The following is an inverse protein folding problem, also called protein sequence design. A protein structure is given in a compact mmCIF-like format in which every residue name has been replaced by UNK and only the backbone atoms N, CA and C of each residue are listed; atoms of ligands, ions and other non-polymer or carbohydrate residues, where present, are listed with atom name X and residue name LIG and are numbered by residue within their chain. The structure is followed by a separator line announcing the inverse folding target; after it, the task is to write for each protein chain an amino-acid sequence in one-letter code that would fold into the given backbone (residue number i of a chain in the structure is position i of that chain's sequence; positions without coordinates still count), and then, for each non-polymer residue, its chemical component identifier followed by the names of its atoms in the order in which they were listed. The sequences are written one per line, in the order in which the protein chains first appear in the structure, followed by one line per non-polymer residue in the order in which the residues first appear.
data_IF_275239291307
#
_entry.id   IF_275239291307
#
_cell.length_a   1.000
_cell.length_b   1.000
_cell.length_c   1.000
_cell.angle_alpha   90.00
_cell.angle_beta   90.00
_cell.angle_gamma   90.00
#
_symmetry.space_group_name_H-M   'P 1'
#
loop_
_entity.id
_entity.type
_entity.pdbx_description
1 polymer ?
#
# COMPACT_ATOMS: atom_id res chain seq x y z
N UNK A 1 -16.64 -8.21 -14.68
CA UNK A 1 -15.57 -8.65 -14.10
C UNK A 1 -15.62 -8.19 -12.65
N UNK A 2 -16.07 -8.79 -11.52
CA UNK A 2 -15.93 -8.17 -10.23
C UNK A 2 -14.25 -8.18 -10.12
N UNK A 3 -14.34 -6.70 -9.24
CA UNK A 3 -13.16 -6.22 -8.46
C UNK A 3 -13.06 -5.99 -6.77
N UNK A 4 -12.61 -6.78 -6.12
CA UNK A 4 -12.12 -5.88 -4.56
C UNK A 4 -10.87 -5.60 -4.28
N UNK A 5 -10.97 -4.71 -3.27
CA UNK A 5 -9.76 -3.94 -3.03
C UNK A 5 -9.74 -4.52 -1.37
N UNK A 6 -8.63 -5.34 -1.16
CA UNK A 6 -8.49 -5.50 0.47
C UNK A 6 -7.58 -4.58 0.58
N UNK A 7 -7.59 -3.60 1.93
CA UNK A 7 -6.99 -2.96 2.73
C UNK A 7 -6.93 -2.95 4.17
N UNK A 8 -6.20 -2.27 4.60
CA UNK A 8 -5.73 -2.31 5.98
C UNK A 8 -6.66 -1.79 7.12
N UNK A 9 -7.20 -1.17 7.01
CA UNK A 9 -8.15 -0.25 7.96
C UNK A 9 -9.32 0.15 6.59
N UNK A 10 -10.69 0.20 7.49
CA UNK A 10 -12.37 0.49 7.05
C UNK A 10 -12.22 2.23 6.14
N UNK A 11 -10.91 2.94 6.90
CA UNK A 11 -10.84 4.32 6.74
C UNK A 11 -9.59 4.54 5.64
N UNK A 12 -9.22 3.64 4.90
CA UNK A 12 -7.59 3.59 4.28
C UNK A 12 -8.02 4.68 3.21
N UNK A 13 -7.53 5.85 3.24
CA UNK A 13 -6.90 6.70 2.00
C UNK A 13 -6.95 6.26 0.73
N UNK A 14 -5.51 5.03 0.13
CA UNK A 14 -4.80 4.86 -0.58
C UNK A 14 -6.23 3.97 -1.15
N UNK A 15 -7.02 2.92 -0.25
CA UNK A 15 -8.12 2.33 -0.53
C UNK A 15 -8.99 3.41 -1.49
N UNK A 16 -9.44 4.59 -0.97
CA UNK A 16 -10.12 5.70 -1.39
C UNK A 16 -9.74 6.49 -2.88
N UNK A 17 -8.36 6.46 -3.18
CA UNK A 17 -7.97 6.74 -4.05
C UNK A 17 -7.32 5.98 -5.52
N UNK A 18 -7.31 4.70 -5.31
CA UNK A 18 -7.52 3.25 -6.22
C UNK A 18 -8.81 3.39 -6.63
N UNK A 19 -10.30 3.91 -5.59
CA UNK A 19 -11.63 3.66 -5.91
C UNK A 19 -11.65 4.63 -6.68
N UNK A 20 -11.44 6.07 -6.68
CA UNK A 20 -11.20 6.89 -7.49
C UNK A 20 -10.85 6.93 -9.12
N UNK A 21 -9.83 6.89 -8.58
CA UNK A 21 -9.11 6.03 -10.38
C UNK A 21 -9.88 4.82 -11.19
N UNK A 22 -10.38 4.31 -10.38
CA UNK A 22 -10.75 2.99 -10.97
C UNK A 22 -12.45 3.93 -11.49
N UNK A 23 -13.02 4.72 -10.57
CA UNK A 23 -14.58 5.26 -10.86
C UNK A 23 -14.23 6.22 -11.98
N UNK A 24 -13.44 6.78 -12.31
CA UNK A 24 -12.87 7.83 -13.22
C UNK A 24 -12.63 6.91 -14.61
N UNK A 25 -12.36 5.38 -14.82
CA UNK A 25 -12.04 4.98 -15.90
C UNK A 25 -12.81 4.24 -15.84
N UNK A 26 -14.84 3.91 -15.59
CA UNK A 26 -15.61 3.84 -16.01
C UNK A 26 -15.90 2.26 -15.18
N UNK A 27 -14.77 1.88 -14.34
CA UNK A 27 -14.96 0.96 -13.37
C UNK A 27 -16.03 0.74 -12.41
N UNK A 28 -17.01 -0.08 -12.21
CA UNK A 28 -18.19 0.17 -11.25
C UNK A 28 -18.03 -1.21 -10.58
N UNK A 29 -19.01 -1.10 -9.60
CA UNK A 29 -19.02 -2.58 -8.54
C UNK A 29 -18.05 -3.17 -8.10
N UNK A 30 -16.96 -2.41 -7.41
CA UNK A 30 -16.33 -2.11 -7.08
C UNK A 30 -15.87 -2.65 -5.36
N UNK A 31 -16.14 -3.88 -5.19
CA UNK A 31 -16.02 -4.20 -4.00
C UNK A 31 -14.81 -3.83 -2.55
N UNK A 32 -15.01 -3.52 -1.25
CA UNK A 32 -13.86 -3.30 -0.66
C UNK A 32 -13.94 -4.05 0.69
N UNK A 33 -12.80 -5.17 1.08
CA UNK A 33 -12.97 -5.81 2.25
C UNK A 33 -11.68 -5.40 2.84
N UNK A 34 -11.73 -4.92 3.97
CA UNK A 34 -11.09 -3.95 5.26
C UNK A 34 -11.37 -4.52 6.33
N UNK A 35 -9.27 -4.30 6.90
CA UNK A 35 -9.37 -5.03 8.20
C UNK A 35 -9.77 -4.20 9.04
N UNK A 36 -10.72 -4.25 9.74
CA UNK A 36 -11.61 -3.73 11.18
C UNK A 36 -10.27 -4.19 12.07
N UNK A 37 -9.63 -3.23 12.41
CA UNK A 37 -9.26 -3.44 13.85
C UNK A 37 -10.33 -3.53 14.93
N UNK A 38 -10.02 -4.22 14.96
CA UNK A 38 -11.06 -4.21 16.70
C UNK A 38 -10.04 -4.75 17.61
N UNK A 39 -9.74 -3.28 17.76
CA UNK A 39 -9.17 -3.02 18.63
C UNK A 39 -9.78 -3.24 20.31
N UNK A 40 -10.66 -4.83 20.50
CA UNK A 40 -10.69 -3.95 21.68
C UNK A 40 -9.13 -3.81 23.16
N UNK A 41 -9.88 -2.66 23.59
CA UNK A 41 -8.62 -2.34 24.13
C UNK A 41 -7.76 -3.36 25.36
N UNK A 42 -6.61 -3.20 24.86
CA UNK A 42 -5.47 -4.64 25.60
C UNK A 42 -6.25 -4.23 27.50
N UNK A 43 -7.01 -5.32 28.04
CA UNK A 43 -6.93 -4.68 29.42
C UNK A 43 -5.98 -4.61 30.23
N UNK A 44 -5.93 -4.38 30.98
CA UNK A 44 -4.50 -3.31 32.23
C UNK A 44 -4.35 -5.10 32.34
N UNK A 45 -5.15 -6.38 32.74
CA UNK A 45 -4.45 -7.62 32.99
C UNK A 45 -3.69 -8.26 31.64
N UNK A 46 -4.19 -7.89 30.50
CA UNK A 46 -3.34 -8.46 29.28
C UNK A 46 -1.98 -7.79 29.40
N UNK A 47 -1.61 -6.76 29.86
CA UNK A 47 -0.50 -5.51 29.64
C UNK A 47 0.43 -6.07 30.48
N UNK A 48 -0.31 -6.80 31.91
CA UNK A 48 0.78 -6.70 33.25
C UNK A 48 1.23 -8.11 33.49
N UNK A 49 0.22 -9.09 32.23
CA UNK A 49 0.50 -10.60 31.97
C UNK A 49 1.99 -10.76 31.52
N UNK A 50 2.17 -9.39 30.27
CA UNK A 50 3.17 -9.60 29.43
C UNK A 50 4.30 -8.55 29.48
N UNK A 51 3.94 -8.00 30.76
CA UNK A 51 5.50 -7.18 30.97
C UNK A 51 6.05 -7.00 32.74
N UNK A 52 5.06 -8.07 33.50
CA UNK A 52 5.46 -8.32 34.99
C UNK A 52 5.56 -7.22 35.76
N UNK A 53 5.94 -6.39 36.49
CA UNK A 53 6.24 -5.41 37.32
C UNK A 53 7.05 -3.88 36.85
N UNK A 54 7.52 -4.02 35.28
CA UNK A 54 7.61 -3.13 34.95
C UNK A 54 6.54 -1.92 34.23
N UNK A 55 5.20 -2.23 35.03
CA UNK A 55 4.02 -1.40 34.32
C UNK A 55 4.45 -0.13 34.51
N UNK A 56 4.82 0.68 35.30
CA UNK A 56 4.48 2.18 35.66
C UNK A 56 5.35 2.84 34.40
N UNK A 57 6.42 2.13 33.94
CA UNK A 57 7.61 2.70 33.03
C UNK A 57 7.54 2.68 31.71
N UNK A 58 6.42 1.47 31.63
CA UNK A 58 5.50 1.43 29.77
C UNK A 58 4.39 2.61 29.59
N UNK A 59 3.72 2.49 30.36
CA UNK A 59 2.55 3.85 30.44
C UNK A 59 3.06 5.17 30.37
N UNK A 60 4.39 5.61 31.18
CA UNK A 60 4.67 6.93 31.05
C UNK A 60 5.60 7.12 29.85
N UNK A 61 6.12 6.07 29.07
CA UNK A 61 6.67 6.31 27.63
C UNK A 61 5.71 6.24 26.86
N UNK A 62 4.81 5.44 26.72
CA UNK A 62 3.29 5.45 26.08
C UNK A 62 2.61 7.33 25.75
N UNK A 63 2.29 7.53 27.09
CA UNK A 63 1.75 8.39 27.28
C UNK A 63 2.61 9.92 26.73
N UNK A 64 3.92 9.75 26.79
CA UNK A 64 4.81 10.82 26.60
C UNK A 64 5.23 10.52 25.00
N UNK A 65 5.01 9.61 24.21
CA UNK A 65 5.10 9.06 22.46
C UNK A 65 3.50 9.24 22.22
N UNK A 66 2.73 9.76 22.75
CA UNK A 66 1.14 10.15 22.36
C UNK A 66 0.84 11.85 22.00
N UNK A 67 1.98 12.23 23.46
CA UNK A 67 1.60 14.06 23.64
C UNK A 67 2.22 14.63 22.45
N UNK A 68 3.62 13.93 22.31
CA UNK A 68 4.63 14.69 20.92
C UNK A 68 3.82 13.96 19.69
N UNK A 69 2.96 13.67 19.04
CA UNK A 69 2.36 13.09 18.27
C UNK A 69 1.20 13.91 18.41
N UNK A 70 0.16 14.52 19.61
CA UNK A 70 -0.84 15.58 19.04
C UNK A 70 -0.23 16.80 19.29
N UNK A 71 0.95 17.55 19.00
CA UNK A 71 1.04 18.53 18.92
C UNK A 71 1.90 19.09 17.19
N UNK A 72 1.98 17.50 16.35
CA UNK A 72 2.28 17.53 15.42
C UNK A 72 1.25 17.39 14.22
N UNK A 73 0.47 17.36 14.30
CA UNK A 73 -0.93 17.11 13.41
C UNK A 73 -1.79 18.45 13.51
N UNK A 74 -1.13 19.40 13.22
CA UNK A 74 -1.70 20.87 13.09
C UNK A 74 -0.27 22.11 12.01
N UNK A 75 -0.29 20.67 11.07
CA UNK A 75 0.18 22.14 9.95
C UNK A 75 -0.15 20.86 8.61
N UNK A 76 -0.70 21.91 7.73
CA UNK A 76 -0.77 21.60 6.14
C UNK A 76 -1.93 20.59 5.63
N UNK A 77 -3.12 21.14 4.80
CA UNK A 77 -3.93 20.48 4.59
C UNK A 77 -3.73 20.24 3.02
N UNK A 78 -4.52 19.47 2.31
CA UNK A 78 -5.15 19.53 1.49
C UNK A 78 -7.00 19.45 1.16
N UNK A 79 -7.63 19.76 1.04
CA UNK A 79 -8.96 19.58 0.57
C UNK A 79 -9.63 17.95 0.34
N UNK A 80 -9.90 17.40 1.19
CA UNK A 80 -10.01 16.27 1.18
C UNK A 80 -11.93 16.24 0.95
N UNK A 81 -12.71 16.11 -0.08
CA UNK A 81 -14.09 15.81 -0.03
C UNK A 81 -14.46 14.84 0.55
N UNK A 82 -15.41 15.57 1.57
CA UNK A 82 -16.37 15.17 2.78
C UNK A 82 -17.03 13.77 2.91
N UNK A 83 -16.78 12.84 2.08
CA UNK A 83 -17.30 11.72 2.13
C UNK A 83 -16.26 10.74 2.49
N UNK A 84 -16.86 9.20 2.93
CA UNK A 84 -16.19 8.29 4.10
C UNK A 84 -15.97 7.17 2.87
N UNK A 85 -15.12 6.38 2.86
CA UNK A 85 -14.70 5.21 2.23
C UNK A 85 -15.85 4.47 1.87
N UNK A 86 -16.82 4.37 2.58
CA UNK A 86 -18.26 3.51 2.69
C UNK A 86 -19.25 3.98 1.99
N UNK A 87 -19.00 5.34 1.74
CA UNK A 87 -19.87 6.18 0.95
C UNK A 87 -19.89 5.54 -0.28
N UNK A 88 -18.36 6.58 -0.55
CA UNK A 88 -17.54 6.46 -2.21
C UNK A 88 -17.68 4.59 -2.77
N UNK A 89 -17.88 3.67 -1.71
CA UNK A 89 -17.58 2.24 -2.21
C UNK A 89 -19.28 2.05 -2.83
N UNK A 90 -20.08 2.50 -1.69
CA UNK A 90 -21.39 2.46 -1.70
C UNK A 90 -22.18 3.09 -2.99
N UNK A 91 -21.95 4.53 -3.28
CA UNK A 91 -21.85 5.34 -4.37
C UNK A 91 -21.90 4.72 -5.95
N UNK A 92 -20.75 3.90 -6.09
CA UNK A 92 -20.53 2.89 -7.27
C UNK A 92 -20.82 1.85 -7.27
N UNK A 93 -22.09 1.38 -6.07
CA UNK A 93 -22.69 -0.13 -6.57
C UNK A 93 -21.76 -1.40 -6.41
N UNK A 94 -21.07 -0.81 -4.73
CA UNK A 94 -20.15 -1.76 -4.20
C UNK A 94 -20.85 -2.02 -2.94
N UNK A 95 -19.64 -2.95 -2.05
CA UNK A 95 -19.58 -2.92 -0.84
C UNK A 95 -18.61 -3.07 -0.22
N UNK A 96 -18.46 -2.46 1.04
CA UNK A 96 -17.60 -2.52 2.00
C UNK A 96 -18.06 -2.92 3.17
N UNK A 97 -17.00 -4.18 3.81
CA UNK A 97 -16.94 -5.30 4.54
C UNK A 97 -15.48 -5.22 5.68
N UNK A 98 -15.81 -4.96 6.59
CA UNK A 98 -14.68 -4.73 7.82
C UNK A 98 -15.03 -6.12 8.21
N UNK A 99 -13.68 -6.95 8.43
CA UNK A 99 -13.30 -8.21 8.95
C UNK A 99 -11.97 -7.74 10.14
N UNK A 100 -12.61 -9.17 11.27
CA UNK A 100 -10.93 -8.79 11.99
C UNK A 100 -10.07 -9.22 11.87
N UNK A 101 -10.23 -10.38 10.58
CA UNK A 101 -8.73 -10.78 9.95
C UNK A 101 -9.10 -11.01 8.69
N UNK A 102 -8.12 -10.51 7.77
CA UNK A 102 -8.42 -10.37 6.14
C UNK A 102 -7.55 -11.24 5.81
N UNK A 103 -7.07 -12.59 6.56
CA UNK A 103 -6.48 -13.56 5.97
C UNK A 103 -7.39 -14.62 6.98
N UNK A 104 -8.42 -14.58 7.56
CA UNK A 104 -9.62 -15.84 8.00
C UNK A 104 -10.44 -16.47 6.83
N UNK A 105 -10.93 -17.65 7.19
CA UNK A 105 -12.29 -18.27 6.40
C UNK A 105 -12.55 -17.30 5.52
N UNK A 106 -13.33 -16.59 6.61
CA UNK A 106 -14.67 -15.72 6.34
C UNK A 106 -14.12 -14.48 5.48
N UNK A 107 -13.18 -14.22 5.55
CA UNK A 107 -12.15 -13.43 4.08
C UNK A 107 -12.68 -13.80 2.90
N UNK A 108 -12.20 -15.11 3.19
CA UNK A 108 -12.01 -16.29 1.62
C UNK A 108 -13.45 -16.72 1.18
N UNK A 109 -14.26 -16.66 2.43
CA UNK A 109 -15.91 -17.25 1.97
C UNK A 109 -16.63 -15.46 1.29
N UNK A 110 -16.38 -14.37 2.13
CA UNK A 110 -17.03 -13.15 1.19
C UNK A 110 -16.48 -13.10 0.12
N UNK A 111 -15.30 -12.87 -0.19
CA UNK A 111 -14.22 -12.88 -2.10
C UNK A 111 -14.95 -14.15 -2.92
N UNK A 112 -15.56 -14.72 -2.31
CA UNK A 112 -15.85 -16.25 -2.72
C UNK A 112 -17.26 -15.70 -3.40
N UNK A 113 -18.07 -15.40 -2.50
CA UNK A 113 -19.85 -15.27 -2.69
C UNK A 113 -19.40 -13.70 -3.35
N UNK A 114 -19.14 -13.32 -3.40
CA UNK A 114 -18.88 -11.84 -4.42
C UNK A 114 -18.27 -12.05 -5.58
N UNK A 115 -17.93 -13.42 -6.00
CA UNK A 115 -17.23 -13.28 -7.40
C UNK A 115 -16.07 -12.95 -7.45
N UNK A 116 -14.93 -12.60 -6.95
CA UNK A 116 -14.24 -11.46 -7.03
C UNK A 116 -13.63 -12.68 -8.33
N UNK A 117 -13.24 -11.33 -9.12
CA UNK A 117 -12.25 -12.03 -10.52
C UNK A 117 -10.78 -11.64 -10.44
N UNK A 118 -10.36 -10.39 -9.89
CA UNK A 118 -9.26 -9.80 -9.67
C UNK A 118 -9.55 -8.86 -8.48
N UNK A 119 -8.26 -9.30 -7.43
CA UNK A 119 -8.19 -8.28 -6.52
C UNK A 119 -6.63 -7.24 -6.17
N UNK A 120 -7.29 -6.40 -5.76
CA UNK A 120 -6.25 -5.25 -5.73
C UNK A 120 -6.17 -5.18 -3.99
N UNK A 121 -4.33 -4.76 -3.61
CA UNK A 121 -4.11 -5.09 -2.33
C UNK A 121 -3.83 -3.55 -2.21
N UNK A 122 -4.69 -3.50 -1.73
CA UNK A 122 -4.29 -1.73 -1.10
C UNK A 122 -4.47 -1.00 0.17
N UNK A 123 -2.88 -1.37 0.65
CA UNK A 123 -2.37 -1.25 1.71
C UNK A 123 -3.04 -2.50 3.15
N UNK A 124 -2.87 -3.53 2.57
CA UNK A 124 -3.20 -4.46 3.31
C UNK A 124 -2.03 -5.16 4.22
N UNK A 125 -2.26 -5.99 4.88
CA UNK A 125 -1.35 -6.71 5.80
C UNK A 125 -0.82 -7.81 4.85
N UNK A 126 0.30 -8.01 5.50
CA UNK A 126 1.18 -9.96 4.80
C UNK A 126 -0.21 -10.41 4.43
N UNK A 127 -0.60 -11.15 2.70
CA UNK A 127 -1.26 -11.79 2.89
C UNK A 127 -1.15 -13.17 2.72
N UNK A 128 -2.15 -14.38 3.14
CA UNK A 128 -1.56 -15.49 3.12
C UNK A 128 -2.21 -16.41 1.86
N UNK A 129 -1.63 -17.30 1.24
CA UNK A 129 -1.85 -18.26 0.19
C UNK A 129 -3.42 -18.37 0.24
N UNK A 130 -4.24 -18.47 0.78
CA UNK A 130 -5.52 -19.14 0.42
C UNK A 130 -6.69 -18.32 0.44
N UNK A 131 -6.24 -16.54 1.02
CA UNK A 131 -6.87 -15.63 0.50
C UNK A 131 -6.51 -15.04 -1.08
N UNK A 132 -4.99 -15.32 -1.03
CA UNK A 132 -4.85 -14.79 -2.54
C UNK A 132 -5.21 -15.57 -3.63
N UNK A 133 -5.37 -16.83 -3.51
CA UNK A 133 -6.42 -17.95 -4.42
C UNK A 133 -7.50 -17.58 -5.05
N UNK A 134 -8.38 -16.93 -4.15
CA UNK A 134 -9.78 -16.92 -4.59
C UNK A 134 -10.07 -16.42 -5.49
N UNK A 135 -9.55 -14.97 -6.26
CA UNK A 135 -10.06 -14.27 -7.41
C UNK A 135 -9.47 -15.17 -8.41
N UNK A 136 -10.08 -14.88 -9.42
CA UNK A 136 -9.79 -16.25 -10.75
C UNK A 136 -8.50 -15.44 -11.52
N UNK A 137 -8.60 -14.49 -11.92
CA UNK A 137 -7.02 -13.67 -12.32
C UNK A 137 -6.26 -13.34 -11.82
N UNK A 138 -6.20 -13.78 -10.49
CA UNK A 138 -5.12 -13.54 -9.16
C UNK A 138 -5.64 -11.77 -8.39
N UNK A 139 -4.34 -11.88 -7.86
CA UNK A 139 -4.11 -10.52 -6.59
C UNK A 139 -3.11 -9.60 -7.47
N UNK A 140 -3.25 -8.18 -7.32
CA UNK A 140 -2.79 -7.33 -7.79
C UNK A 140 -2.07 -6.56 -6.71
N UNK A 141 -0.89 -5.75 -7.05
CA UNK A 141 -0.21 -4.75 -6.21
C UNK A 141 0.72 -3.76 -6.93
N UNK A 142 0.71 -2.41 -6.45
CA UNK A 142 1.74 -1.72 -6.78
C UNK A 142 2.56 -0.92 -6.06
N UNK A 143 4.02 -2.17 -5.96
CA UNK A 143 4.91 -1.77 -5.54
C UNK A 143 5.79 -0.85 -5.49
N UNK A 144 6.68 0.34 -4.52
CA UNK A 144 7.60 1.37 -5.32
C UNK A 144 8.70 1.29 -5.69
N UNK A 145 9.00 -0.09 -5.59
CA UNK A 145 10.63 -0.77 -6.61
C UNK A 145 10.61 -1.18 -7.71
N UNK A 146 11.57 -0.99 -8.30
CA UNK A 146 11.82 -1.70 -9.72
C UNK A 146 12.31 -3.09 -9.19
N UNK A 147 11.43 -3.95 -9.36
CA UNK A 147 11.18 -5.82 -9.19
C UNK A 147 12.25 -6.25 -10.70
N UNK A 148 13.05 -6.94 -10.28
CA UNK A 148 13.13 -7.83 -9.35
C UNK A 148 13.71 -6.99 -7.97
N UNK A 149 14.77 -6.10 -8.68
CA UNK A 149 16.01 -5.22 -7.72
C UNK A 149 15.58 -5.15 -6.32
N UNK A 150 14.40 -4.45 -6.40
CA UNK A 150 14.39 -3.83 -4.96
C UNK A 150 12.88 -4.34 -4.10
N UNK A 151 12.71 -5.20 -3.71
CA UNK A 151 11.99 -5.97 -2.73
C UNK A 151 11.87 -5.19 -1.51
N UNK A 152 10.54 -5.38 -0.82
CA UNK A 152 10.34 -5.06 0.26
C UNK A 152 9.94 -3.58 0.54
N UNK A 153 10.74 -3.16 1.64
CA UNK A 153 10.20 -1.61 2.47
C UNK A 153 11.18 -0.75 2.05
N UNK A 154 10.49 0.82 2.15
CA UNK A 154 11.31 1.66 1.73
C UNK A 154 12.52 1.88 0.31
N UNK A 155 11.82 1.45 -0.87
CA UNK A 155 12.59 0.76 -1.79
C UNK A 155 12.93 1.91 -2.76
N UNK A 156 11.89 2.94 -2.68
CA UNK A 156 12.24 4.68 -2.99
C UNK A 156 13.91 4.72 -2.60
N UNK A 157 13.76 5.06 -1.07
CA UNK A 157 14.70 5.76 -0.84
C UNK A 157 16.11 4.73 -1.13
N UNK A 158 15.64 3.41 -0.95
CA UNK A 158 17.01 2.24 -1.30
C UNK A 158 17.78 2.68 -2.35
N UNK A 159 16.84 2.63 -3.52
CA UNK A 159 17.21 3.18 -4.75
C UNK A 159 17.62 4.58 -5.16
N UNK A 160 17.27 5.53 -4.27
CA UNK A 160 18.01 6.60 -4.37
C UNK A 160 19.17 6.26 -3.81
N UNK A 161 19.58 5.79 -2.57
CA UNK A 161 20.76 5.53 -2.06
C UNK A 161 22.04 4.64 -2.88
N UNK A 162 21.44 3.70 -3.87
CA UNK A 162 21.99 3.07 -4.65
C UNK A 162 22.60 3.97 -6.27
N UNK A 163 21.78 5.26 -5.93
CA UNK A 163 21.39 6.31 -7.14
C UNK A 163 20.78 6.08 -8.28
N UNK A 164 19.73 4.79 -7.75
CA UNK A 164 19.19 4.66 -9.20
C UNK A 164 17.55 5.28 -9.21
N UNK A 165 16.73 5.67 -10.50
CA UNK A 165 16.13 6.16 -10.31
C UNK A 165 14.36 5.64 -9.75
N UNK A 166 13.77 6.39 -8.75
CA UNK A 166 12.75 5.61 -7.96
C UNK A 166 11.76 5.44 -9.51
N UNK A 167 10.93 3.95 -9.12
CA UNK A 167 9.86 3.21 -9.80
C UNK A 167 9.25 2.44 -9.49
N UNK A 168 7.73 2.27 -9.22
CA UNK A 168 7.11 1.67 -9.51
C UNK A 168 6.70 0.54 -10.06
N UNK A 169 6.68 -0.98 -9.80
CA UNK A 169 6.31 -1.81 -10.34
C UNK A 169 4.92 -2.23 -10.02
N UNK A 170 3.83 -2.40 -11.00
CA UNK A 170 2.61 -3.29 -10.40
C UNK A 170 2.94 -4.63 -10.82
N UNK A 171 2.63 -5.63 -10.09
CA UNK A 171 2.80 -6.96 -10.02
C UNK A 171 1.88 -7.72 -9.64
N UNK A 172 1.94 -9.33 -9.89
CA UNK A 172 0.63 -10.22 -9.10
C UNK A 172 1.54 -10.26 -7.53
N UNK A 173 0.78 -10.74 -6.76
CA UNK A 173 0.92 -11.18 -5.47
C UNK A 173 1.07 -12.50 -5.31
N UNK A 174 2.48 -13.36 -4.98
CA UNK A 174 2.21 -14.41 -4.66
C UNK A 174 2.52 -14.79 -3.13
N UNK A 175 2.82 -15.81 -2.80
CA UNK A 175 3.21 -15.82 -1.00
C UNK A 175 4.64 -15.20 -0.67
N UNK A 176 5.34 -14.95 -1.50
CA UNK A 176 6.94 -14.29 -1.51
C UNK A 176 6.81 -12.88 -1.33
N UNK A 177 7.70 -12.17 -1.18
CA UNK A 177 7.88 -10.68 -0.72
C UNK A 177 8.00 -10.09 -2.12
N UNK A 178 7.07 -9.72 -2.78
CA UNK A 178 7.15 -8.68 -4.52
C UNK A 178 8.09 -9.83 -5.20
N UNK A 179 7.77 -11.16 -5.14
CA UNK A 179 8.19 -12.13 -5.89
C UNK A 179 7.42 -12.27 -7.16
N UNK A 180 6.01 -11.90 -7.53
CA UNK A 180 5.39 -11.97 -8.39
C UNK A 180 5.73 -11.99 -9.65
N UNK A 181 5.18 -12.31 -10.77
CA UNK A 181 5.12 -11.74 -12.47
C UNK A 181 4.57 -10.18 -12.37
N UNK A 182 5.69 -9.58 -12.66
CA UNK A 182 5.59 -8.27 -13.24
C UNK A 182 4.52 -7.77 -14.29
N UNK A 183 3.62 -6.75 -14.07
CA UNK A 183 2.42 -6.41 -14.86
C UNK A 183 3.00 -5.30 -16.31
N UNK A 184 3.68 -4.34 -15.44
CA UNK A 184 4.55 -3.00 -15.75
C UNK A 184 5.24 -2.19 -14.71
N UNK A 185 5.91 -1.92 -15.44
CA UNK A 185 6.99 -0.98 -14.44
C UNK A 185 6.98 0.76 -15.13
N UNK A 186 7.20 1.71 -13.74
CA UNK A 186 6.85 3.40 -14.52
C UNK A 186 7.54 3.66 -13.45
N UNK A 187 8.62 4.64 -14.11
CA UNK A 187 9.36 5.66 -13.13
C UNK A 187 8.59 6.84 -12.45
N UNK A 188 8.70 6.67 -11.23
CA UNK A 188 7.97 7.69 -11.21
C UNK A 188 8.70 9.21 -11.10
N UNK A 189 8.16 10.28 -11.84
CA UNK A 189 8.44 11.28 -11.90
C UNK A 189 9.20 12.36 -10.55
N UNK A 190 10.36 12.90 -11.16
CA UNK A 190 10.88 14.04 -10.13
C UNK A 190 11.64 15.20 -10.60
N UNK A 191 11.11 16.04 -9.99
CA UNK A 191 11.00 17.67 -10.29
C UNK A 191 12.21 18.23 -9.76
N UNK A 192 11.98 19.57 -9.80
CA UNK A 192 13.29 20.67 -9.28
C UNK A 192 12.36 20.85 -7.78
N UNK A 193 12.98 20.92 -6.82
CA UNK A 193 12.16 21.33 -5.50
C UNK A 193 11.42 19.98 -4.82
N UNK A 194 11.79 18.66 -5.18
CA UNK A 194 11.15 17.35 -4.65
C UNK A 194 12.37 17.60 -3.63
N UNK A 195 10.94 16.49 -2.63
CA UNK A 195 12.04 16.19 -1.32
C UNK A 195 11.48 14.88 -1.27
N UNK A 196 12.07 13.64 -0.71
CA UNK A 196 11.44 12.45 -0.14
C UNK A 196 9.72 12.55 -0.31
N UNK A 197 9.55 13.27 0.35
CA UNK A 197 8.49 13.67 0.70
C UNK A 197 7.18 13.73 -0.50
N UNK A 198 7.91 14.47 -1.37
CA UNK A 198 6.98 14.96 -2.72
C UNK A 198 6.98 13.78 -3.57
N UNK A 199 7.94 13.48 -3.86
CA UNK A 199 8.43 11.86 -4.36
C UNK A 199 7.10 11.06 -3.47
N UNK A 200 7.37 10.62 -2.46
CA UNK A 200 6.49 9.71 -1.78
C UNK A 200 4.97 9.71 -2.24
N UNK A 201 4.89 11.18 -1.94
CA UNK A 201 3.33 11.30 -2.07
C UNK A 201 2.69 11.46 -3.63
N UNK A 202 4.08 11.81 -4.48
CA UNK A 202 3.62 11.51 -6.32
C UNK A 202 3.11 10.17 -6.48
N UNK A 203 4.24 9.46 -5.55
CA UNK A 203 4.31 8.10 -5.85
C UNK A 203 2.95 7.07 -5.53
N UNK A 204 2.11 7.74 -4.32
CA UNK A 204 0.90 7.17 -3.98
C UNK A 204 0.10 7.28 -4.91
N UNK A 205 -0.25 8.58 -5.79
CA UNK A 205 -1.02 8.77 -6.64
C UNK A 205 -0.98 7.62 -7.89
N UNK A 206 0.61 7.81 -8.06
CA UNK A 206 0.98 7.33 -9.27
C UNK A 206 0.47 5.50 -9.35
N UNK A 207 0.64 5.31 -7.77
CA UNK A 207 0.23 3.86 -8.16
C UNK A 207 -1.67 3.98 -8.22
N UNK A 208 -2.17 4.36 -7.48
CA UNK A 208 -3.63 4.68 -7.74
C UNK A 208 -4.07 4.47 -9.44
N UNK A 209 -3.34 5.46 -10.05
CA UNK A 209 -3.78 5.33 -11.10
C UNK A 209 -3.16 3.80 -12.19
N UNK A 210 -2.22 3.57 -11.82
CA UNK A 210 -1.26 2.34 -12.76
C UNK A 210 -2.29 1.14 -12.13
N UNK A 211 -2.61 1.01 -11.00
CA UNK A 211 -3.58 -0.32 -10.53
C UNK A 211 -4.97 -0.22 -11.59
N UNK A 212 -5.58 0.87 -11.18
CA UNK A 212 -7.03 1.04 -12.17
C UNK A 212 -6.42 0.98 -13.39
N UNK A 213 -5.57 1.47 -14.68
CA UNK A 213 -5.54 1.25 -15.80
C UNK A 213 -4.56 -0.22 -15.99
N UNK A 214 -4.30 -1.04 -14.86
CA UNK A 214 -4.61 -2.40 -14.68
C UNK A 214 -5.07 -3.13 -14.78
N UNK A 215 -6.52 -2.79 -14.15
CA UNK A 215 -8.02 -3.50 -14.27
C UNK A 215 -8.36 -3.10 -15.38
N UNK A 216 -8.30 -1.89 -16.22
CA UNK A 216 -8.88 -1.65 -17.71
C UNK A 216 -8.36 -2.65 -18.43
N UNK A 217 -7.17 -2.66 -18.62
CA UNK A 217 -6.20 -3.67 -19.52
C UNK A 217 -7.03 -5.16 -19.07
N UNK A 218 -6.93 -5.34 -17.84
CA UNK A 218 -7.90 -6.83 -17.41
C UNK A 218 -8.87 -7.37 -17.87
N UNK A 219 -9.58 -6.41 -18.17
CA UNK A 219 -11.27 -6.07 -18.54
C UNK A 219 -11.34 -6.47 -20.20
N UNK A 220 -10.23 -5.78 -20.81
CA UNK A 220 -9.50 -6.04 -22.41
C UNK A 220 -9.44 -7.11 -22.44
N UNK A 221 -9.08 -8.39 -21.45
CA UNK A 221 -8.24 -8.92 -21.86
C UNK A 221 -7.01 -9.45 -21.61
N UNK A 222 -6.21 -8.37 -21.42
CA UNK A 222 -4.59 -8.07 -21.29
C UNK A 222 -4.35 -7.50 -20.01
N UNK A 223 -3.76 -8.37 -19.62
CA UNK A 223 -3.05 -9.06 -18.83
C UNK A 223 -1.19 -9.79 -18.32
N UNK A 224 -0.69 -9.22 -19.49
CA UNK A 224 0.84 -9.48 -18.85
C UNK A 224 1.08 -10.39 -17.56
N UNK A 225 2.23 -11.13 -17.90
CA UNK A 225 2.91 -11.92 -17.08
C UNK A 225 4.48 -11.92 -17.29
N UNK A 226 5.00 -11.26 -16.47
CA UNK A 226 6.83 -11.14 -16.41
C UNK A 226 7.00 -12.04 -15.33
N UNK A 227 7.88 -13.21 -15.57
CA UNK A 227 8.43 -13.87 -14.86
C UNK A 227 9.60 -13.46 -14.23
N UNK A 228 9.81 -13.22 -13.12
CA UNK A 228 11.16 -12.72 -11.99
C UNK A 228 12.16 -13.51 -12.27
N UNK A 229 13.23 -13.34 -12.78
CA UNK A 229 14.20 -14.22 -12.02
C UNK A 229 14.09 -14.21 -10.92
N UNK A 230 14.62 -15.14 -9.89
CA UNK A 230 14.90 -15.04 -8.56
C UNK A 230 15.96 -14.86 -7.75
N UNK A 231 17.48 -14.57 -9.01
CA UNK A 231 18.61 -14.47 -8.35
C UNK A 231 18.77 -12.87 -8.29
N UNK A 232 18.11 -12.18 -9.17
CA UNK A 232 18.23 -10.62 -9.71
C UNK A 232 17.85 -9.78 -8.34
N UNK A 233 17.15 -10.11 -6.98
CA UNK A 233 16.13 -9.67 -6.25
C UNK A 233 16.65 -9.59 -4.69
N UNK A 234 17.20 -8.40 -4.22
CA UNK A 234 17.03 -8.12 -2.57
C UNK A 234 16.23 -8.22 -2.56
N UNK A 235 16.09 -8.21 -1.11
CA UNK A 235 14.94 -8.09 -0.20
C UNK A 235 15.36 -6.43 1.01
N UNK A 236 14.93 -5.96 0.93
CA UNK A 236 15.36 -4.60 1.57
C UNK A 236 14.37 -4.50 2.81
N UNK A 237 14.74 -3.57 3.75
CA UNK A 237 14.26 -3.90 5.40
C UNK A 237 13.58 -2.12 5.58
N UNK A 238 13.24 -1.84 6.19
CA UNK A 238 12.58 -0.77 7.05
C UNK A 238 14.23 0.35 7.08
N UNK A 239 13.95 1.51 6.70
CA UNK A 239 15.53 2.25 6.34
C UNK A 239 15.52 3.09 7.94
N UNK A 240 16.86 2.86 8.68
CA UNK A 240 17.07 3.95 9.69
C UNK A 240 17.08 5.18 9.15
N UNK A 241 16.40 6.00 10.35
CA UNK A 241 16.27 7.85 9.79
C UNK A 241 17.77 8.07 9.45
N UNK A 242 19.10 7.71 9.81
CA UNK A 242 20.22 8.46 9.27
C UNK A 242 20.21 7.88 7.64
N UNK A 243 20.08 6.54 7.08
CA UNK A 243 20.07 6.49 5.75
C UNK A 243 18.97 7.26 5.09
N UNK A 244 18.04 7.53 5.97
CA UNK A 244 16.90 8.54 4.98
C UNK A 244 17.39 9.72 4.61
N UNK A 245 18.08 10.60 5.56
CA UNK A 245 18.78 11.69 5.15
C UNK A 245 19.64 11.41 3.87
N UNK A 246 20.95 10.20 4.20
CA UNK A 246 21.05 10.13 3.17
C UNK A 246 20.55 10.26 1.50
N UNK A 247 19.28 9.21 1.58
CA UNK A 247 18.69 9.15 0.57
C UNK A 247 18.31 10.52 -0.03
N UNK A 248 18.04 11.55 0.85
CA UNK A 248 17.53 12.85 1.02
C UNK A 248 18.78 13.42 -0.07
N UNK A 249 19.82 13.47 0.60
CA UNK A 249 20.94 14.21 -0.39
C UNK A 249 21.35 13.67 -1.60
N UNK A 250 20.76 11.93 -1.95
CA UNK A 250 20.96 11.59 -3.40
C UNK A 250 20.30 11.73 -4.10
N UNK A 251 18.53 12.11 -3.42
CA UNK A 251 17.68 13.03 -4.69
C UNK A 251 18.17 14.65 -4.69
N UNK A 252 18.63 14.92 -4.33
CA UNK A 252 19.41 16.40 -4.62
C UNK A 252 20.00 16.18 -5.94
N UNK A 253 21.14 15.67 -5.69
CA UNK A 253 22.04 14.89 -6.32
C UNK A 253 21.30 14.45 -8.02
N UNK A 254 20.52 14.05 -7.75
CA UNK A 254 19.42 13.28 -8.86
C UNK A 254 19.06 14.34 -9.77
N UNK A 255 17.77 15.42 -8.87
CA UNK A 255 17.22 16.16 -9.16
C UNK A 255 18.55 17.48 -10.05
N UNK A 256 19.22 17.57 -9.21
CA UNK A 256 20.95 18.44 -10.12
C UNK A 256 21.46 17.86 -11.57
N UNK A 257 21.07 16.18 -12.23
CA UNK A 257 21.27 15.62 -13.04
C UNK A 257 20.71 15.76 -14.28
N UNK A 258 19.35 15.77 -13.70
CA UNK A 258 17.93 15.77 -14.79
C UNK A 258 17.71 17.30 -15.26
N UNK A 259 18.01 18.12 -14.50
CA UNK A 259 17.70 19.29 -14.78
C UNK A 259 18.98 20.15 -14.88
N UNK A 260 20.13 20.10 -15.71
CA UNK A 260 21.52 20.86 -15.71
C UNK A 260 20.50 22.50 -15.88
N UNK A 261 21.61 23.37 -15.13
CA UNK A 261 21.33 24.74 -15.16
C UNK A 261 21.62 25.33 -16.68
#
# INVERSE_FOLDING_TARGET
MIVAILCGSPHSPYARDILRELNVRGVRNVHVVAHSRSGAPRTIMSVLATHGFAFPLVILRWIVSRLGLIFKLRSQGSSASAGTLESDVQAQGGRLVALPDVNGEQCQKILSDLGVDLMILGGAPIMKAPVLRVPKMGTVNAHQGALPRYRGMNVIEWALVERQPPTITVHFVDPGVDTGDIIRMERIPVVVGDSLQTVRDRSSALQGQLLAETVVAALNGQLPRQTQAKADGKQFYAMHPFLKAVAEEHLQDYIRRISPA
#
